data_IF_315630985924
#
_entry.id   IF_315630985924
#
_cell.length_a   1.000
_cell.length_b   1.000
_cell.length_c   1.000
_cell.angle_alpha   90.00
_cell.angle_beta   90.00
_cell.angle_gamma   90.00
#
_symmetry.space_group_name_H-M   'P 1'
#
loop_
_entity.id
_entity.type
_entity.pdbx_description
1 polymer ?
#
# COMPACT_ATOMS: atom_id res chain seq x y z
N UNK A 1 11.46 16.08 0.70
CA UNK A 1 11.24 14.52 0.10
C UNK A 1 9.67 14.62 0.35
N UNK A 2 8.97 14.91 1.69
CA UNK A 2 7.49 14.58 1.72
C UNK A 2 6.08 15.78 0.66
N UNK A 3 6.43 17.00 0.45
CA UNK A 3 6.28 18.08 -0.51
C UNK A 3 6.97 16.90 -2.33
N UNK A 4 7.71 16.76 -2.81
CA UNK A 4 8.35 16.70 -3.54
C UNK A 4 7.23 15.53 -3.98
N UNK A 5 7.62 14.37 -3.06
CA UNK A 5 6.75 13.14 -3.15
C UNK A 5 5.20 13.39 -3.46
N UNK A 6 4.19 14.20 -2.35
CA UNK A 6 3.21 14.54 -2.93
C UNK A 6 2.71 15.28 -4.41
N UNK A 7 4.09 16.00 -4.23
CA UNK A 7 3.90 16.80 -5.68
C UNK A 7 3.86 15.47 -6.91
N UNK A 8 4.59 14.53 -6.74
CA UNK A 8 4.86 13.54 -8.24
C UNK A 8 3.59 13.02 -7.29
N UNK A 9 2.13 12.56 -6.49
CA UNK A 9 1.29 11.65 -6.58
C UNK A 9 0.16 12.54 -7.09
N UNK A 10 0.11 14.10 -7.01
CA UNK A 10 -0.88 15.00 -7.48
C UNK A 10 -0.71 15.05 -9.33
N UNK A 11 0.59 15.49 -9.81
CA UNK A 11 1.07 15.48 -11.37
C UNK A 11 1.83 14.54 -11.76
N UNK A 12 2.14 13.81 -11.54
CA UNK A 12 3.71 13.01 -12.11
C UNK A 12 2.65 12.26 -13.10
N UNK A 13 3.44 11.41 -13.68
CA UNK A 13 3.30 10.13 -14.76
C UNK A 13 2.96 8.97 -13.95
N UNK A 14 1.97 8.03 -14.77
CA UNK A 14 1.64 6.83 -14.29
C UNK A 14 2.95 6.19 -13.69
N UNK A 15 4.27 6.36 -14.63
CA UNK A 15 5.29 5.62 -13.94
C UNK A 15 5.82 6.18 -12.24
N UNK A 16 5.75 7.36 -12.39
CA UNK A 16 5.99 7.93 -10.80
C UNK A 16 5.75 7.80 -10.01
N UNK A 17 3.77 7.69 -9.84
CA UNK A 17 2.82 7.15 -9.17
C UNK A 17 3.39 5.77 -8.65
N UNK A 18 3.21 4.56 -9.69
CA UNK A 18 3.76 3.41 -9.27
C UNK A 18 4.84 3.36 -8.63
N UNK A 19 5.96 3.71 -8.95
CA UNK A 19 7.40 4.19 -8.31
C UNK A 19 7.23 4.38 -6.80
N UNK A 20 6.21 5.46 -6.68
CA UNK A 20 6.27 5.87 -5.47
C UNK A 20 5.48 4.74 -4.96
N UNK A 21 3.88 4.50 -5.21
CA UNK A 21 3.11 3.14 -4.67
C UNK A 21 4.03 2.03 -4.26
N UNK A 22 5.01 1.70 -5.07
CA UNK A 22 6.03 0.28 -4.73
C UNK A 22 6.47 1.04 -3.41
N UNK A 23 7.35 1.76 -3.29
CA UNK A 23 8.11 2.32 -2.39
C UNK A 23 7.39 2.65 -0.84
N UNK A 24 5.86 3.01 -1.14
CA UNK A 24 5.23 3.12 0.02
C UNK A 24 4.88 1.52 0.66
N UNK A 25 4.80 0.53 -0.71
CA UNK A 25 4.61 -0.83 -0.03
C UNK A 25 5.66 -1.75 0.69
N UNK A 26 6.97 -0.99 0.27
CA UNK A 26 8.22 -1.40 0.66
C UNK A 26 8.61 -0.92 1.71
N UNK A 27 8.16 -0.62 2.60
CA UNK A 27 8.53 0.10 4.03
C UNK A 27 9.71 -0.01 4.15
N UNK A 28 10.64 -1.15 4.70
CA UNK A 28 11.72 -1.82 4.44
C UNK A 28 13.05 -1.75 3.49
N UNK A 29 12.07 -1.23 2.59
CA UNK A 29 13.03 -0.68 1.42
C UNK A 29 14.48 -1.88 1.04
N UNK A 30 13.66 -3.04 0.99
CA UNK A 30 14.61 -4.42 0.59
C UNK A 30 14.48 -4.43 -0.64
N UNK A 31 13.70 -3.67 -1.99
CA UNK A 31 13.43 -3.70 -3.09
C UNK A 31 12.55 -4.37 -3.61
N UNK A 32 12.23 -5.43 -2.62
CA UNK A 32 10.91 -6.26 -3.17
C UNK A 32 9.69 -6.49 -2.38
N UNK A 33 8.73 -6.70 -2.33
CA UNK A 33 7.32 -6.25 -2.06
C UNK A 33 6.94 -7.80 -2.07
N UNK A 34 7.31 -8.22 -0.19
CA UNK A 34 7.04 -9.66 0.18
C UNK A 34 5.62 -9.52 0.74
N UNK A 35 5.05 -10.83 0.78
CA UNK A 35 3.23 -11.11 0.80
C UNK A 35 3.26 -10.43 2.31
N UNK A 36 4.67 -10.33 3.28
CA UNK A 36 4.51 -9.81 4.46
C UNK A 36 4.15 -8.80 4.40
N UNK A 37 4.83 -8.00 3.29
CA UNK A 37 4.97 -6.50 4.03
C UNK A 37 3.31 -6.20 3.14
N UNK A 38 2.83 -6.40 2.43
CA UNK A 38 1.61 -6.06 1.82
C UNK A 38 0.19 -6.48 2.76
N UNK A 39 1.00 -7.65 3.67
CA UNK A 39 0.03 -8.45 4.56
C UNK A 39 -0.12 -7.14 5.89
N UNK A 40 1.25 -7.05 6.41
CA UNK A 40 1.52 -5.49 7.04
C UNK A 40 0.74 -4.03 6.95
N UNK A 41 0.82 -3.62 6.10
CA UNK A 41 0.41 -2.41 5.31
C UNK A 41 -1.72 -2.56 5.42
N UNK A 42 -1.99 -3.71 4.75
CA UNK A 42 -3.43 -3.59 4.55
C UNK A 42 -4.00 -4.47 6.06
N UNK A 43 -3.56 -4.72 7.20
CA UNK A 43 -3.63 -5.06 8.70
C UNK A 43 -3.64 -3.61 9.24
N UNK A 44 -2.53 -2.63 9.31
CA UNK A 44 -2.75 -1.55 9.19
C UNK A 44 -3.54 -0.58 9.10
N UNK A 45 -4.11 -0.58 7.59
CA UNK A 45 -5.33 -0.17 6.98
C UNK A 45 -6.62 -0.61 7.90
N UNK A 46 -6.89 -2.07 7.94
CA UNK A 46 -7.88 -2.18 8.54
C UNK A 46 -7.83 -1.82 10.13
N UNK A 47 -6.89 -1.76 10.86
CA UNK A 47 -7.17 -1.28 12.26
C UNK A 47 -7.14 -0.06 12.26
N UNK A 48 -7.01 1.08 10.93
CA UNK A 48 -6.99 2.09 11.24
C UNK A 48 -8.53 2.71 10.65
N UNK A 49 -9.48 1.57 9.78
CA UNK A 49 -10.27 1.88 9.55
C UNK A 49 -11.27 1.25 10.42
N UNK A 50 -11.12 0.78 11.54
CA UNK A 50 -11.78 0.42 12.47
C UNK A 50 -12.91 -1.02 11.57
N UNK A 51 -14.21 -1.60 12.92
CA UNK A 51 -14.41 -2.27 12.20
C UNK A 51 -15.70 -1.79 11.22
N UNK A 52 -15.68 -0.64 10.43
CA UNK A 52 -16.27 -0.18 9.29
C UNK A 52 -15.92 -0.76 7.81
N UNK A 53 -15.22 -1.54 7.81
CA UNK A 53 -14.72 -2.42 6.78
C UNK A 53 -14.26 -3.84 7.08
N UNK A 54 -15.56 -4.66 7.11
CA UNK A 54 -15.59 -5.91 7.11
C UNK A 54 -14.92 -6.45 5.64
N UNK A 55 -14.14 -6.54 5.30
CA UNK A 55 -13.79 -6.99 4.08
C UNK A 55 -14.15 -8.78 3.66
N UNK A 56 -15.29 -8.51 2.80
CA UNK A 56 -15.78 -9.94 2.08
C UNK A 56 -14.20 -10.56 1.62
N UNK A 57 -13.91 -11.20 2.60
CA UNK A 57 -13.32 -12.45 2.46
C UNK A 57 -13.89 -13.77 1.91
N UNK A 58 -14.56 -13.81 0.68
CA UNK A 58 -14.71 -14.96 -0.04
C UNK A 58 -14.11 -16.10 0.33
N UNK A 59 -14.21 -16.64 1.08
CA UNK A 59 -13.43 -18.21 1.58
C UNK A 59 -13.84 -18.84 0.50
N UNK A 60 -12.79 -18.62 -0.55
CA UNK A 60 -12.37 -20.31 -1.80
C UNK A 60 -12.49 -21.46 -0.75
N UNK A 61 -13.40 -22.07 -0.39
CA UNK A 61 -13.23 -23.75 0.26
C UNK A 61 -12.58 -24.31 -0.94
N UNK A 62 -11.24 -24.69 -0.80
CA UNK A 62 -11.20 -26.16 -1.58
C UNK A 62 -11.03 -27.33 -0.81
#
# INVERSE_FOLDING_TARGET
>A
DYILTLSVLCRGTLDEKLRWIFRLYDINGEGLLTRENVTKIIASFYDLLGPAVQPRVEEREI
#
